data_IF_028599663383
#
_entry.id   IF_028599663383
#
_cell.length_a   1.000
_cell.length_b   1.000
_cell.length_c   1.000
_cell.angle_alpha   90.00
_cell.angle_beta   90.00
_cell.angle_gamma   90.00
#
_symmetry.space_group_name_H-M   'P 1'
#
loop_
_entity.id
_entity.type
_entity.pdbx_description
1 polymer ?
#
# COMPACT_ATOMS: atom_id res chain seq x y z
N UNK A 1 -5.00 37.19 11.24
CA UNK A 1 -5.73 35.52 11.62
C UNK A 1 -5.11 34.78 10.59
N UNK A 2 -6.03 35.16 9.07
CA UNK A 2 -5.24 34.13 7.88
C UNK A 2 -4.28 34.59 7.49
N UNK A 3 -3.18 35.75 7.75
CA UNK A 3 -2.24 36.11 7.00
C UNK A 3 -1.19 35.85 8.23
N UNK A 4 -1.49 35.72 9.52
CA UNK A 4 -0.64 35.38 10.22
C UNK A 4 0.07 33.39 10.31
N UNK A 5 -1.48 32.44 9.77
CA UNK A 5 -1.26 30.99 9.24
C UNK A 5 -0.30 31.19 7.84
N UNK A 6 -0.44 31.53 7.07
CA UNK A 6 0.11 31.96 5.82
C UNK A 6 1.53 32.59 5.90
N UNK A 7 2.16 33.08 6.59
CA UNK A 7 2.67 33.50 7.15
C UNK A 7 3.90 32.62 7.76
N UNK A 8 3.38 31.77 8.87
CA UNK A 8 4.11 30.59 9.35
C UNK A 8 4.11 29.79 8.38
N UNK A 9 3.63 29.13 7.29
CA UNK A 9 3.49 28.49 6.34
C UNK A 9 4.75 28.53 5.50
N UNK A 10 4.71 30.35 4.85
CA UNK A 10 5.86 29.99 4.53
C UNK A 10 6.92 30.35 5.01
N UNK A 11 7.32 30.39 6.18
CA UNK A 11 8.53 30.11 7.20
C UNK A 11 9.11 28.86 6.76
N UNK A 12 8.11 28.13 7.15
CA UNK A 12 8.30 26.68 7.66
C UNK A 12 8.49 25.83 6.17
N UNK A 13 7.65 26.19 5.38
CA UNK A 13 7.73 25.46 3.97
C UNK A 13 9.26 25.16 3.50
N UNK A 14 9.59 23.81 2.93
CA UNK A 14 10.73 23.95 2.04
C UNK A 14 10.63 23.36 1.29
N UNK A 15 11.10 24.34 -0.33
CA UNK A 15 11.04 23.76 -1.17
C UNK A 15 11.53 22.38 -1.92
N UNK A 16 10.55 21.65 -2.82
CA UNK A 16 11.09 20.32 -3.38
C UNK A 16 11.06 20.81 -4.74
N UNK A 17 12.73 21.06 -5.03
CA UNK A 17 13.03 21.41 -6.61
C UNK A 17 12.54 20.21 -7.52
N UNK A 18 12.46 18.86 -8.03
CA UNK A 18 12.44 18.30 -8.04
C UNK A 18 11.45 16.98 -7.83
N UNK A 19 10.11 16.20 -8.03
CA UNK A 19 9.75 15.18 -7.91
C UNK A 19 10.08 14.04 -8.89
N UNK A 20 11.03 13.92 -9.51
CA UNK A 20 11.47 12.92 -10.17
C UNK A 20 12.64 12.10 -9.45
N UNK A 21 12.06 10.75 -9.64
CA UNK A 21 13.11 9.81 -8.73
C UNK A 21 14.85 10.06 -9.34
N UNK A 22 16.08 9.45 -8.83
CA UNK A 22 17.08 9.85 -9.62
C UNK A 22 17.75 11.28 -9.35
N UNK A 23 16.90 11.60 -8.67
CA UNK A 23 17.00 13.14 -8.71
C UNK A 23 18.05 13.45 -7.83
N UNK A 24 19.30 14.37 -7.32
CA UNK A 24 20.30 14.71 -5.79
C UNK A 24 18.91 14.95 -4.99
N UNK A 25 19.22 14.96 -3.54
CA UNK A 25 18.25 14.95 -2.79
C UNK A 25 18.49 15.80 -1.25
N UNK A 26 19.46 17.02 -1.56
CA UNK A 26 19.71 18.12 -0.97
C UNK A 26 18.63 18.72 -0.60
N UNK A 27 17.17 19.04 -1.45
CA UNK A 27 15.86 19.64 -0.80
C UNK A 27 15.41 18.66 0.02
N UNK A 28 15.49 17.28 0.07
CA UNK A 28 15.09 16.02 1.38
C UNK A 28 15.62 16.16 2.06
N UNK A 29 16.98 17.49 2.46
CA UNK A 29 17.75 17.41 4.21
C UNK A 29 16.58 17.93 5.05
N UNK A 30 15.79 18.96 4.61
CA UNK A 30 15.08 18.82 5.92
C UNK A 30 13.98 18.04 6.45
N UNK A 31 13.28 17.04 5.65
CA UNK A 31 12.74 15.70 5.81
C UNK A 31 13.62 15.18 6.36
N UNK A 32 14.94 14.64 5.98
CA UNK A 32 15.88 13.70 6.35
C UNK A 32 16.40 13.98 8.39
N UNK A 33 16.42 15.68 8.34
CA UNK A 33 16.72 15.55 9.95
C UNK A 33 15.02 15.42 10.66
N UNK A 34 13.80 16.14 9.92
CA UNK A 34 12.76 15.47 10.72
C UNK A 34 12.46 14.09 10.94
N UNK A 35 13.36 12.98 10.29
CA UNK A 35 13.27 11.60 10.34
C UNK A 35 14.45 10.53 11.02
N UNK A 36 15.14 11.49 11.50
CA UNK A 36 16.53 11.10 11.87
C UNK A 36 16.27 9.71 13.27
N UNK A 37 15.42 10.12 13.63
CA UNK A 37 15.25 9.11 14.94
C UNK A 37 14.10 8.47 15.15
N UNK A 38 13.61 8.39 13.55
CA UNK A 38 12.27 7.41 13.49
C UNK A 38 12.72 6.12 12.56
N UNK A 39 11.89 5.35 13.13
CA UNK A 39 11.61 3.80 12.70
C UNK A 39 10.76 3.03 11.60
N UNK A 40 9.31 4.67 11.80
CA UNK A 40 8.75 4.12 10.91
C UNK A 40 8.06 5.29 10.09
N UNK A 41 8.07 5.05 8.70
CA UNK A 41 7.55 6.42 8.40
C UNK A 41 6.10 6.41 7.25
N UNK A 42 5.04 6.53 7.57
CA UNK A 42 4.04 6.53 6.68
C UNK A 42 4.43 7.90 5.17
N UNK A 43 4.33 7.25 4.16
CA UNK A 43 3.94 8.10 2.87
C UNK A 43 2.72 7.57 2.19
N UNK A 44 1.53 8.88 2.90
CA UNK A 44 0.53 8.98 1.96
C UNK A 44 0.37 9.50 1.00
N UNK A 45 -1.21 9.51 0.54
CA UNK A 45 -1.72 9.98 -0.86
C UNK A 45 -2.76 10.71 -0.87
N UNK A 46 -3.53 11.56 -1.25
CA UNK A 46 -4.89 12.46 -1.14
C UNK A 46 -5.84 11.36 -2.57
N UNK A 47 -5.04 10.60 -3.15
CA UNK A 47 -5.52 9.78 -4.20
C UNK A 47 -4.42 8.96 -4.67
N UNK A 48 -5.02 8.00 -5.09
CA UNK A 48 -4.29 6.68 -5.48
C UNK A 48 -3.44 6.57 -7.09
N UNK A 49 -4.47 7.98 -7.76
CA UNK A 49 -4.10 7.86 -8.98
C UNK A 49 -2.89 8.94 -9.59
N UNK A 50 -2.23 9.20 -8.55
CA UNK A 50 -1.46 10.77 -9.45
C UNK A 50 -0.08 9.87 -9.44
N UNK A 51 0.05 10.58 -10.77
CA UNK A 51 1.82 10.44 -11.03
C UNK A 51 3.08 11.23 -10.28
N UNK A 52 2.34 12.27 -9.63
CA UNK A 52 3.40 13.44 -8.95
C UNK A 52 3.75 12.58 -7.53
N UNK A 53 2.61 11.73 -6.94
CA UNK A 53 2.77 11.51 -5.93
C UNK A 53 3.81 10.32 -5.80
N UNK A 54 2.95 9.08 -6.87
CA UNK A 54 4.01 7.70 -7.04
C UNK A 54 5.75 8.23 -7.24
N UNK A 55 6.09 9.75 -8.18
CA UNK A 55 7.37 10.07 -8.52
C UNK A 55 8.20 10.62 -7.10
N UNK A 56 7.12 11.14 -5.93
CA UNK A 56 7.77 12.22 -4.81
C UNK A 56 8.23 10.56 -4.11
N UNK A 57 7.01 9.78 -3.93
CA UNK A 57 7.39 8.80 -2.47
C UNK A 57 8.57 7.81 -3.46
N UNK A 58 8.50 7.75 -4.70
CA UNK A 58 9.77 6.64 -4.99
C UNK A 58 11.31 7.57 -4.97
N UNK A 59 11.07 8.63 -4.83
CA UNK A 59 12.05 9.72 -4.48
C UNK A 59 12.54 9.73 -3.06
N UNK A 60 11.59 9.79 -2.57
CA UNK A 60 11.67 9.61 -0.42
C UNK A 60 12.14 8.31 -0.37
N UNK A 61 11.63 6.86 -1.04
CA UNK A 61 11.96 5.66 -0.81
C UNK A 61 13.58 5.97 -0.95
N UNK A 62 14.04 6.27 -2.48
CA UNK A 62 15.74 6.39 -2.66
C UNK A 62 16.62 7.04 -1.53
N UNK A 63 15.87 7.81 -1.00
CA UNK A 63 16.72 8.77 -0.14
C UNK A 63 16.77 7.97 1.03
N UNK A 64 15.26 7.69 1.76
CA UNK A 64 15.27 6.59 2.85
C UNK A 64 16.45 5.64 3.01
N UNK A 65 16.22 4.86 2.04
CA UNK A 65 16.77 3.59 1.90
C UNK A 65 18.49 3.72 1.78
N UNK A 66 19.10 5.32 0.89
CA UNK A 66 20.20 5.20 0.75
C UNK A 66 21.03 6.09 1.75
N UNK A 67 20.37 6.88 2.57
CA UNK A 67 21.02 7.88 3.37
C UNK A 67 20.58 7.41 4.79
N UNK A 68 19.19 6.84 5.01
CA UNK A 68 18.82 6.57 6.51
C UNK A 68 18.34 5.27 6.74
N UNK A 69 19.35 4.72 6.08
CA UNK A 69 19.16 2.64 6.52
C UNK A 69 17.76 2.27 6.72
N UNK A 70 16.84 2.83 6.15
CA UNK A 70 15.33 2.11 5.89
C UNK A 70 15.47 0.73 5.31
N UNK A 71 14.69 -0.38 5.43
CA UNK A 71 15.37 -1.67 4.73
C UNK A 71 13.81 -2.96 4.22
N UNK A 72 12.86 -1.80 4.57
CA UNK A 72 11.75 -2.14 4.30
C UNK A 72 10.75 -1.17 3.66
N UNK A 73 9.93 -1.51 2.49
CA UNK A 73 8.88 -0.89 2.08
C UNK A 73 7.50 -1.64 2.34
N UNK A 74 7.32 -1.16 2.96
CA UNK A 74 5.42 -1.71 3.02
C UNK A 74 4.59 -1.33 2.24
N UNK A 75 3.58 -1.70 2.00
CA UNK A 75 2.62 -1.45 0.40
C UNK A 75 1.39 -1.79 0.98
N UNK A 76 0.12 -0.72 1.20
CA UNK A 76 -1.17 -1.29 0.76
C UNK A 76 -1.42 -1.98 -0.21
N UNK A 77 -1.00 -3.11 -0.85
CA UNK A 77 -1.15 -4.00 -1.38
C UNK A 77 -1.36 -5.32 -1.14
N UNK A 78 -1.91 -6.57 -1.90
CA UNK A 78 -2.35 -7.83 -1.40
C UNK A 78 -1.22 -8.44 -0.48
N UNK A 79 -1.09 -8.80 0.32
CA UNK A 79 0.24 -9.55 1.31
C UNK A 79 0.25 -10.74 0.59
N UNK A 80 -0.57 -11.37 -0.35
CA UNK A 80 -0.67 -12.64 -0.61
C UNK A 80 0.66 -12.27 -2.07
N UNK A 81 -0.29 -11.67 -2.93
CA UNK A 81 0.94 -11.45 -4.14
C UNK A 81 2.01 -10.82 -4.01
N UNK A 82 2.35 -9.69 -2.70
CA UNK A 82 3.71 -8.91 -2.68
C UNK A 82 4.34 -10.14 -2.41
N UNK A 83 4.74 -11.29 -1.82
CA UNK A 83 5.57 -12.35 -1.69
C UNK A 83 6.36 -12.56 -2.92
N UNK A 84 5.76 -12.57 -4.23
CA UNK A 84 5.96 -13.25 -5.03
C UNK A 84 7.07 -11.79 -5.80
N UNK A 85 6.65 -10.83 -5.67
CA UNK A 85 7.21 -9.39 -6.08
C UNK A 85 8.73 -9.11 -5.41
N UNK A 86 8.55 -9.25 -3.84
CA UNK A 86 9.40 -9.54 -3.06
C UNK A 86 10.47 -10.70 -3.63
N UNK A 87 10.42 -11.41 -4.21
CA UNK A 87 11.34 -12.83 -4.50
C UNK A 87 11.91 -11.91 -6.10
N UNK A 88 10.92 -11.12 -7.02
CA UNK A 88 12.07 -10.29 -7.64
C UNK A 88 12.79 -9.33 -7.50
N UNK A 89 12.29 -8.29 -6.16
CA UNK A 89 13.41 -7.13 -5.56
C UNK A 89 14.45 -7.73 -5.43
N UNK A 90 14.35 -8.92 -4.43
CA UNK A 90 15.76 -9.77 -4.05
C UNK A 90 16.19 -10.10 -5.12
N UNK A 91 15.86 -11.44 -5.79
CA UNK A 91 16.55 -12.02 -6.57
C UNK A 91 16.56 -11.76 -7.81
N UNK A 92 15.42 -11.58 -8.51
CA UNK A 92 15.25 -10.97 -9.90
C UNK A 92 14.16 -12.13 -10.29
N UNK A 93 13.33 -12.52 -9.58
CA UNK A 93 12.46 -13.90 -10.03
C UNK A 93 11.32 -13.28 -10.77
N UNK A 94 10.94 -13.84 -11.96
CA UNK A 94 9.78 -13.61 -12.13
C UNK A 94 9.76 -12.04 -13.41
N UNK A 95 8.97 -12.00 -13.91
CA UNK A 95 8.56 -10.56 -14.78
C UNK A 95 7.80 -9.24 -13.93
N UNK A 96 8.45 -8.20 -13.53
CA UNK A 96 8.02 -7.07 -12.72
C UNK A 96 6.71 -6.96 -13.20
N UNK A 97 6.07 -6.80 -14.44
CA UNK A 97 4.91 -6.27 -15.00
C UNK A 97 3.70 -7.21 -14.51
N UNK A 98 3.80 -8.72 -14.50
CA UNK A 98 2.90 -9.91 -14.52
C UNK A 98 2.77 -9.44 -12.93
N UNK A 99 4.05 -9.37 -12.09
CA UNK A 99 3.84 -9.84 -10.89
C UNK A 99 3.04 -8.46 -10.34
N UNK A 100 3.48 -7.27 -10.94
CA UNK A 100 2.28 -5.99 -10.08
C UNK A 100 1.24 -6.18 -10.69
N UNK A 101 0.90 -6.68 -11.65
CA UNK A 101 -0.68 -6.70 -12.58
C UNK A 101 -1.03 -7.65 -11.68
N UNK A 102 -0.59 -8.88 -10.93
CA UNK A 102 -0.98 -10.14 -9.78
C UNK A 102 -1.20 -9.51 -8.42
N UNK A 103 -1.16 -8.04 -7.93
CA UNK A 103 -1.55 -7.38 -6.84
C UNK A 103 -3.06 -7.19 -6.50
N UNK A 104 -3.28 -7.03 -7.69
CA UNK A 104 -4.87 -7.07 -8.07
C UNK A 104 -5.84 -5.98 -8.21
N UNK A 105 -4.66 -5.00 -8.06
CA UNK A 105 -5.46 -3.43 -7.81
C UNK A 105 -4.86 -2.61 -8.77
N UNK A 106 -6.25 -2.31 -9.87
CA UNK A 106 -5.11 -0.96 -10.54
C UNK A 106 -4.15 0.24 -10.54
N UNK A 107 -4.64 0.43 -8.74
CA UNK A 107 -3.87 1.82 -8.52
C UNK A 107 -2.58 1.29 -7.97
N UNK A 108 -1.92 0.40 -8.19
CA UNK A 108 -0.16 -0.92 -8.25
C UNK A 108 -0.08 -0.74 -9.89
N UNK A 109 -0.56 -1.02 -10.79
CA UNK A 109 -0.53 -1.15 -12.09
C UNK A 109 -0.18 0.02 -13.23
N UNK A 110 0.73 1.00 -12.54
CA UNK A 110 1.09 1.65 -13.03
C UNK A 110 2.52 1.53 -13.42
N UNK A 111 3.47 2.84 -14.74
CA UNK A 111 4.57 2.62 -14.58
C UNK A 111 5.53 3.10 -13.55
N UNK A 112 5.32 4.14 -12.72
CA UNK A 112 5.63 4.55 -11.79
C UNK A 112 6.15 3.59 -10.63
N UNK A 113 4.78 2.48 -10.68
CA UNK A 113 5.61 1.42 -9.82
C UNK A 113 6.65 0.57 -10.53
N UNK A 114 6.51 0.49 -11.66
CA UNK A 114 7.21 -0.43 -12.70
C UNK A 114 8.55 -0.31 -12.11
N UNK A 115 9.10 1.22 -12.49
CA UNK A 115 10.09 2.43 -11.89
C UNK A 115 10.75 2.09 -10.99
N UNK A 116 9.82 2.39 -10.10
CA UNK A 116 10.07 1.45 -8.34
C UNK A 116 10.65 0.72 -8.39
N UNK A 117 9.74 -0.72 -8.68
CA UNK A 117 10.23 -2.15 -8.94
C UNK A 117 11.44 -2.29 -9.09
N UNK A 118 12.13 -2.27 -10.40
CA UNK A 118 13.42 -2.13 -11.15
C UNK A 118 14.58 -1.15 -10.20
N UNK A 119 14.15 -0.44 -9.80
CA UNK A 119 15.03 0.51 -9.33
C UNK A 119 15.59 -0.28 -7.80
N UNK A 120 14.27 -1.15 -7.02
CA UNK A 120 14.60 -1.44 -6.02
C UNK A 120 15.42 -2.50 -6.50
N UNK A 121 14.96 -3.31 -7.44
CA UNK A 121 15.87 -4.60 -7.54
C UNK A 121 17.43 -4.21 -8.59
N UNK A 122 17.64 -3.29 -9.00
CA UNK A 122 18.93 -2.69 -9.23
C UNK A 122 19.77 -2.54 -7.73
N UNK A 123 19.36 -1.62 -6.88
CA UNK A 123 19.79 -1.39 -5.40
C UNK A 123 20.08 -2.78 -5.23
N UNK A 124 18.96 -3.99 -4.86
CA UNK A 124 19.53 -4.72 -4.12
C UNK A 124 20.55 -5.95 -4.85
N UNK A 125 20.43 -5.79 -6.03
CA UNK A 125 21.71 -6.72 -6.93
C UNK A 125 22.80 -7.61 -6.18
N UNK A 126 23.71 -5.77 -6.15
CA UNK A 126 25.04 -6.09 -5.42
C UNK A 126 25.47 -6.10 -3.86
N UNK A 127 23.98 -6.10 -3.09
CA UNK A 127 23.75 -6.12 -1.89
C UNK A 127 24.26 -7.89 -1.19
N UNK A 128 24.52 -7.98 0.25
CA UNK A 128 23.80 -8.98 0.77
C UNK A 128 22.86 -8.79 1.05
N UNK A 129 22.00 -10.65 1.64
CA UNK A 129 20.94 -10.72 1.84
C UNK A 129 20.29 -10.06 2.86
N UNK A 130 21.16 -9.33 4.43
CA UNK A 130 20.64 -9.12 5.44
C UNK A 130 20.59 -7.41 5.00
N UNK A 131 21.43 -6.65 4.32
CA UNK A 131 21.06 -5.29 3.60
C UNK A 131 20.21 -5.21 2.49
N UNK A 132 19.79 -6.01 1.95
CA UNK A 132 18.60 -5.84 1.20
C UNK A 132 17.47 -5.15 1.33
N UNK A 133 16.75 -4.54 0.66
CA UNK A 133 15.59 -3.94 0.92
C UNK A 133 14.69 -5.15 0.72
N UNK A 134 13.35 -5.41 1.44
CA UNK A 134 12.04 -5.97 1.37
C UNK A 134 11.42 -5.19 1.01
N UNK A 135 10.31 -5.77 0.32
CA UNK A 135 9.43 -5.45 -0.04
C UNK A 135 7.91 -6.61 0.92
N UNK A 136 7.19 -6.19 1.41
CA UNK A 136 5.81 -6.38 2.42
C UNK A 136 4.43 -6.05 1.49
N UNK A 137 3.47 -6.51 1.57
CA UNK A 137 2.02 -6.56 1.47
C UNK A 137 1.39 -6.51 2.64
N UNK A 138 0.34 -5.03 2.69
CA UNK A 138 0.00 -5.37 4.09
C UNK A 138 -1.69 -5.79 4.55
N UNK A 139 -2.27 -5.87 3.05
CA UNK A 139 -3.75 -5.67 2.81
C UNK A 139 -4.00 -7.50 2.81
N UNK A 140 -4.68 -7.69 3.13
CA UNK A 140 -4.76 -9.19 2.91
C UNK A 140 -6.15 -9.70 2.56
N UNK A 141 -6.40 -8.38 1.53
CA UNK A 141 -7.23 -8.75 0.37
C UNK A 141 -6.71 -9.49 -1.32
N UNK A 142 -7.59 -9.91 -1.84
CA UNK A 142 -6.79 -10.62 -3.25
C UNK A 142 -6.26 -11.80 -2.91
N UNK A 143 -6.45 -12.76 -2.48
CA UNK A 143 -5.90 -14.22 -1.77
C UNK A 143 -5.76 -15.26 -2.91
N UNK A 144 -5.36 -14.68 -4.53
CA UNK A 144 -5.33 -15.71 -5.60
C UNK A 144 -4.01 -16.33 -5.25
N UNK A 145 -2.84 -15.64 -4.86
CA UNK A 145 -1.61 -16.15 -4.83
C UNK A 145 -1.55 -17.34 -3.31
N UNK A 146 -1.99 -16.76 -2.61
CA UNK A 146 -1.94 -18.19 -1.22
C UNK A 146 -3.17 -19.45 -1.40
N UNK A 147 -3.63 -18.88 -2.23
CA UNK A 147 -4.67 -20.32 -2.49
C UNK A 147 -3.74 -21.13 -3.37
N UNK A 148 -3.62 -20.56 -4.37
CA UNK A 148 -2.42 -21.18 -5.30
C UNK A 148 -1.15 -21.81 -4.93
N UNK A 149 -0.83 -21.31 -4.15
CA UNK A 149 0.80 -21.79 -3.17
C UNK A 149 -0.17 -22.87 -2.42
N UNK A 150 -0.72 -22.76 -1.27
CA UNK A 150 -1.28 -23.54 -0.60
C UNK A 150 -2.24 -24.72 -1.10
N UNK A 151 -2.31 -24.97 -2.48
CA UNK A 151 -3.01 -25.67 -3.11
C UNK A 151 -1.98 -26.71 -3.81
N UNK A 152 -0.74 -25.90 -4.03
CA UNK A 152 0.45 -26.85 -4.06
C UNK A 152 0.51 -27.67 -3.41
N UNK A 153 1.30 -26.95 -2.06
CA UNK A 153 1.97 -27.17 -1.05
C UNK A 153 0.96 -28.53 -0.42
N UNK A 154 0.27 -27.95 -0.59
CA UNK A 154 -0.68 -29.31 0.95
C UNK A 154 -0.77 -30.62 -0.77
N UNK A 155 -1.42 -30.59 -1.67
CA UNK A 155 -0.97 -31.54 -2.81
C UNK A 155 -0.15 -32.20 -2.05
N UNK A 156 0.94 -31.61 -1.93
CA UNK A 156 2.69 -32.82 -1.72
C UNK A 156 2.76 -33.20 -0.32
N UNK A 157 1.98 -32.26 0.88
CA UNK A 157 2.15 -33.23 2.27
C UNK A 157 1.49 -33.05 2.63
N UNK A 158 -0.13 -33.09 2.82
CA UNK A 158 -1.47 -33.03 2.92
C UNK A 158 -2.71 -33.40 2.16
N UNK A 159 -2.52 -33.92 1.24
CA UNK A 159 -3.83 -34.21 0.19
C UNK A 159 -5.11 -34.13 0.44
N UNK A 160 -5.33 -34.76 1.90
CA UNK A 160 -6.21 -34.59 2.11
C UNK A 160 -7.42 -33.25 2.40
N UNK A 161 -6.54 -32.30 2.26
CA UNK A 161 -6.60 -30.65 3.29
C UNK A 161 -7.06 -30.21 1.55
N UNK A 162 -7.02 -30.99 0.09
CA UNK A 162 -7.37 -29.74 -0.84
C UNK A 162 -9.14 -29.26 -0.89
N UNK A 163 -9.43 -30.15 -0.41
CA UNK A 163 -11.19 -29.76 -0.35
C UNK A 163 -11.07 -28.48 0.45
N UNK A 164 -10.36 -28.22 1.39
CA UNK A 164 -10.44 -27.16 2.41
C UNK A 164 -9.57 -26.15 1.84
N UNK A 165 -9.18 -26.11 1.37
CA UNK A 165 -8.16 -24.81 0.33
C UNK A 165 -9.38 -24.71 -0.92
N UNK A 166 -9.62 -25.15 -1.64
CA UNK A 166 -11.11 -25.48 -2.57
C UNK A 166 -12.14 -24.44 -2.31
N UNK A 167 -12.60 -25.27 -1.13
CA UNK A 167 -13.73 -24.20 -0.27
C UNK A 167 -13.51 -23.01 -0.29
N UNK A 168 -12.26 -22.44 -0.24
CA UNK A 168 -11.61 -21.18 0.06
C UNK A 168 -11.71 -19.66 -0.77
N UNK A 169 -11.32 -20.54 -2.34
CA UNK A 169 -12.06 -19.94 -3.40
C UNK A 169 -12.64 -18.81 -3.61
N UNK A 170 -13.73 -18.82 -2.57
CA UNK A 170 -14.03 -17.37 -2.83
C UNK A 170 -13.44 -16.43 -2.45
N UNK A 171 -12.50 -16.32 -1.79
CA UNK A 171 -11.67 -15.36 -1.54
C UNK A 171 -10.57 -14.85 -1.90
N UNK A 172 -10.17 -15.46 -3.54
CA UNK A 172 -9.43 -15.06 -4.07
C UNK A 172 -9.40 -14.23 -4.57
N UNK A 173 -10.72 -13.27 -5.05
CA UNK A 173 -11.00 -12.36 -5.69
C UNK A 173 -11.67 -11.11 -4.71
N UNK A 174 -12.18 -11.59 -3.69
CA UNK A 174 -12.66 -11.09 -3.09
C UNK A 174 -12.61 -9.51 -2.43
N UNK A 175 -13.27 -8.60 -1.81
CA UNK A 175 -13.42 -7.68 -1.28
C UNK A 175 -13.79 -7.69 -0.41
N UNK A 176 -13.66 -6.57 0.90
CA UNK A 176 -14.39 -6.94 2.56
C UNK A 176 -16.05 -6.66 2.51
N UNK A 177 -16.84 -7.52 3.13
CA UNK A 177 -17.94 -7.73 2.89
C UNK A 177 -19.01 -8.08 1.56
N UNK A 178 -18.29 -9.04 0.90
CA UNK A 178 -18.11 -9.62 -0.17
C UNK A 178 -19.31 -10.67 -0.21
N UNK A 179 -18.57 -11.20 0.75
CA UNK A 179 -20.04 -12.36 1.06
C UNK A 179 -20.38 -12.40 2.84
N UNK A 180 -20.98 -11.70 3.15
CA UNK A 180 -21.34 -11.43 4.56
C UNK A 180 -22.32 -12.72 4.98
N UNK A 181 -21.51 -13.23 5.77
CA UNK A 181 -22.05 -14.72 6.58
C UNK A 181 -21.99 -14.65 7.80
N UNK A 182 -23.46 -14.53 8.54
CA UNK A 182 -23.33 -14.48 10.27
C UNK A 182 -22.67 -15.91 10.40
N UNK A 183 -22.47 -16.57 9.99
CA UNK A 183 -22.20 -18.00 10.48
C UNK A 183 -20.76 -18.14 10.45
N UNK A 184 -20.24 -17.24 9.85
CA UNK A 184 -18.54 -17.09 9.56
C UNK A 184 -18.15 -18.28 9.17
N UNK A 185 -18.73 -19.46 7.88
CA UNK A 185 -18.20 -20.25 7.81
C UNK A 185 -16.69 -20.60 7.11
N UNK A 186 -16.25 -19.47 5.77
CA UNK A 186 -15.64 -19.49 5.18
C UNK A 186 -14.32 -18.92 6.44
N UNK A 187 -14.48 -17.91 7.45
CA UNK A 187 -13.41 -17.94 8.75
C UNK A 187 -13.19 -19.07 9.46
N UNK A 188 -14.16 -20.34 10.25
CA UNK A 188 -13.79 -20.92 10.45
C UNK A 188 -12.80 -22.03 9.28
N UNK A 189 -13.18 -22.29 8.16
CA UNK A 189 -12.56 -23.04 7.62
C UNK A 189 -11.08 -22.78 7.47
N UNK A 190 -10.61 -21.26 7.31
CA UNK A 190 -9.36 -20.84 7.27
C UNK A 190 -8.52 -20.66 8.26
N UNK A 191 -9.40 -21.21 9.77
CA UNK A 191 -9.02 -20.79 10.98
C UNK A 191 -8.53 -22.40 11.02
N UNK A 192 -9.37 -23.80 10.79
CA UNK A 192 -8.92 -25.03 11.00
C UNK A 192 -7.86 -25.30 9.42
N UNK A 193 -7.64 -24.35 8.42
CA UNK A 193 -6.42 -24.52 8.03
C UNK A 193 -5.31 -24.27 8.08
N UNK A 194 -5.17 -23.12 8.85
CA UNK A 194 -3.86 -22.58 9.63
C UNK A 194 -3.54 -23.12 11.20
N UNK A 195 -4.99 -23.56 11.55
CA UNK A 195 -4.40 -24.58 12.70
C UNK A 195 -3.50 -25.74 12.46
N UNK A 196 -4.20 -26.71 11.59
CA UNK A 196 -4.00 -27.88 10.74
C UNK A 196 -2.43 -27.29 10.82
N UNK A 197 -1.76 -26.93 9.92
CA UNK A 197 -0.42 -26.62 9.30
C UNK A 197 0.08 -26.02 10.77
N UNK A 198 -0.35 -25.32 11.42
CA UNK A 198 0.56 -24.99 13.16
C UNK A 198 0.70 -25.79 14.03
N UNK A 199 -0.27 -27.13 13.65
CA UNK A 199 -0.13 -28.15 14.75
C UNK A 199 0.68 -29.22 13.76
N UNK A 200 0.92 -29.40 12.57
CA UNK A 200 1.12 -30.08 11.81
C UNK A 200 3.15 -29.95 11.27
N UNK A 201 3.52 -28.89 11.62
CA UNK A 201 4.53 -27.63 11.08
C UNK A 201 5.85 -28.43 10.39
N UNK A 202 6.04 -29.25 11.78
CA UNK A 202 7.45 -30.53 11.83
C UNK A 202 6.98 -31.28 11.02
N UNK A 203 6.09 -31.97 11.08
CA UNK A 203 5.71 -32.71 9.88
C UNK A 203 5.61 -32.32 8.52
N UNK A 204 5.33 -31.25 8.28
CA UNK A 204 5.28 -30.83 6.75
C UNK A 204 6.50 -30.13 6.41
N UNK A 205 7.36 -29.54 7.71
CA UNK A 205 8.53 -29.80 7.10
C UNK A 205 9.62 -30.52 6.99
N UNK A 206 9.66 -32.05 7.45
CA UNK A 206 10.32 -32.69 6.60
C UNK A 206 9.60 -33.54 5.73
N UNK A 207 8.79 -33.49 4.75
CA UNK A 207 8.60 -33.10 3.36
C UNK A 207 8.84 -32.31 2.49
N UNK A 208 8.94 -31.08 2.95
CA UNK A 208 9.57 -29.72 2.17
C UNK A 208 10.88 -29.38 2.99
N UNK A 209 10.76 -27.91 3.90
CA UNK A 209 11.90 -27.27 4.58
C UNK A 209 11.26 -26.59 5.61
N UNK A 210 11.44 -25.99 6.64
CA UNK A 210 10.98 -25.25 7.76
C UNK A 210 10.81 -24.05 7.00
N UNK A 211 11.02 -23.02 6.11
CA UNK A 211 11.19 -22.15 5.99
C UNK A 211 9.50 -21.98 4.56
N UNK A 212 9.27 -23.19 4.06
CA UNK A 212 8.49 -23.53 3.10
C UNK A 212 7.46 -24.10 3.97
N UNK A 213 7.47 -24.28 5.07
CA UNK A 213 6.34 -24.43 5.81
C UNK A 213 5.64 -23.57 6.59
N UNK A 214 6.70 -22.35 7.40
CA UNK A 214 6.38 -21.53 7.89
C UNK A 214 5.73 -20.21 6.90
N UNK A 215 5.92 -20.33 5.63
CA UNK A 215 5.81 -19.46 4.18
C UNK A 215 4.07 -20.31 4.14
N UNK A 216 3.94 -21.78 4.37
CA UNK A 216 2.73 -21.92 3.95
C UNK A 216 1.51 -21.97 5.15
N UNK A 217 2.16 -21.73 6.55
CA UNK A 217 1.60 -21.23 7.35
C UNK A 217 1.16 -19.50 7.46
N UNK A 218 1.83 -18.90 7.10
CA UNK A 218 1.69 -16.92 6.65
C UNK A 218 0.48 -17.12 5.60
N UNK A 219 0.42 -17.89 4.55
CA UNK A 219 -0.03 -17.51 3.45
C UNK A 219 -1.65 -18.57 4.01
N UNK A 220 -1.78 -18.98 4.83
CA UNK A 220 -3.22 -19.74 5.39
C UNK A 220 -3.62 -18.42 6.77
N UNK A 221 -2.90 -17.59 7.25
CA UNK A 221 -2.93 -17.05 8.56
C UNK A 221 -3.64 -15.60 7.63
N UNK A 222 -3.16 -15.03 6.27
CA UNK A 222 -3.67 -14.68 5.53
C UNK A 222 -4.36 -14.77 5.01
N UNK A 223 -5.63 -15.80 4.72
CA UNK A 223 -6.73 -16.22 3.96
C UNK A 223 -7.60 -16.08 5.38
N UNK A 224 -7.23 -16.37 6.45
CA UNK A 224 -8.23 -16.32 7.82
C UNK A 224 -8.42 -14.93 7.61
N UNK A 225 -7.28 -13.89 7.71
CA UNK A 225 -7.90 -11.96 7.96
C UNK A 225 -8.64 -11.92 6.48
N UNK A 226 -8.56 -12.73 5.87
CA UNK A 226 -9.29 -11.89 4.24
C UNK A 226 -10.82 -12.28 4.42
N UNK A 227 -10.79 -13.68 5.04
CA UNK A 227 -12.31 -14.54 5.72
C UNK A 227 -12.81 -13.43 6.30
N UNK A 228 -12.30 -13.04 7.57
CA UNK A 228 -12.56 -12.38 8.66
C UNK A 228 -13.37 -10.67 7.79
N UNK A 229 -12.80 -10.33 6.69
CA UNK A 229 -12.57 -8.34 6.01
C UNK A 229 -14.08 -9.12 5.14
N UNK A 230 -13.97 -10.77 4.71
CA UNK A 230 -14.98 -11.32 3.55
C UNK A 230 -16.44 -11.51 4.15
N UNK A 231 -16.18 -11.94 5.34
CA UNK A 231 -17.86 -12.41 6.15
C UNK A 231 -18.43 -11.31 6.67
N UNK A 232 -17.73 -10.40 7.31
CA UNK A 232 -18.50 -9.15 8.05
C UNK A 232 -19.65 -8.57 7.21
N UNK A 233 -20.80 -8.36 7.82
CA UNK A 233 -22.20 -7.66 7.64
C UNK A 233 -21.25 -6.21 7.18
N UNK A 234 -21.96 -6.08 5.71
CA UNK A 234 -21.87 -4.33 5.33
C UNK A 234 -22.86 -3.37 6.21
N UNK A 235 -22.13 -2.42 6.51
CA UNK A 235 -22.43 -1.53 7.58
C UNK A 235 -21.36 0.18 7.13
N UNK A 236 -22.01 0.90 7.90
CA UNK A 236 -21.89 1.91 8.07
C UNK A 236 -20.34 1.93 8.88
N UNK A 237 -19.26 2.73 7.99
CA UNK A 237 -17.94 2.91 8.20
C UNK A 237 -17.88 3.82 9.96
N UNK A 238 -17.87 2.71 10.66
CA UNK A 238 -18.28 3.13 12.50
C UNK A 238 -17.18 2.75 13.29
N UNK A 239 -16.52 3.31 13.85
CA UNK A 239 -15.38 2.94 15.18
C UNK A 239 -14.74 1.70 14.83
N UNK A 240 -14.47 1.22 16.12
CA UNK A 240 -13.24 -0.14 15.95
C UNK A 240 -13.77 -1.41 15.65
N UNK A 241 -15.35 -1.58 15.25
CA UNK A 241 -15.66 -2.77 14.87
C UNK A 241 -15.92 -3.07 13.80
N UNK A 242 -15.74 -1.89 13.05
CA UNK A 242 -16.41 -1.62 11.25
C UNK A 242 -15.11 -2.66 10.57
N UNK A 243 -15.88 -3.00 9.00
CA UNK A 243 -14.60 -3.47 8.51
C UNK A 243 -13.43 -2.63 8.38
N UNK A 244 -13.18 -1.43 7.53
CA UNK A 244 -12.30 -0.83 7.76
C UNK A 244 -11.64 -0.52 9.02
N UNK A 245 -12.00 -0.55 10.02
CA UNK A 245 -11.32 -0.56 11.51
C UNK A 245 -10.38 -2.09 11.47
N UNK A 246 -11.02 -3.24 11.01
CA UNK A 246 -10.70 -4.57 11.23
C UNK A 246 -9.34 -4.44 10.30
N UNK A 247 -9.74 -4.14 8.73
CA UNK A 247 -8.49 -4.35 7.91
C UNK A 247 -7.47 -3.22 7.85
N UNK A 248 -7.44 -1.86 8.78
CA UNK A 248 -6.33 -1.41 8.64
C UNK A 248 -5.51 -1.95 10.60
N UNK A 249 -6.47 -2.60 11.66
CA UNK A 249 -5.32 -3.57 12.37
C UNK A 249 -4.90 -4.17 11.84
N UNK A 250 -5.17 -5.39 10.76
CA UNK A 250 -4.61 -6.32 10.23
C UNK A 250 -3.21 -5.68 9.47
N UNK A 251 -3.22 -4.48 8.50
CA UNK A 251 -1.93 -3.76 7.92
C UNK A 251 -1.08 -3.24 9.04
N UNK A 252 -2.05 -2.83 10.27
CA UNK A 252 -0.66 -2.11 11.41
C UNK A 252 -0.08 -3.50 11.99
N UNK A 253 -0.84 -4.62 12.19
CA UNK A 253 -0.70 -6.09 12.88
C UNK A 253 0.61 -6.53 11.46
N UNK A 254 0.73 -6.47 10.63
CA UNK A 254 1.59 -7.00 9.38
C UNK A 254 3.22 -5.95 9.68
N UNK A 255 2.83 -4.55 9.84
CA UNK A 255 4.18 -3.90 10.14
C UNK A 255 4.91 -4.02 12.02
N UNK A 256 4.23 -4.11 12.93
CA UNK A 256 4.21 -4.61 14.22
C UNK A 256 4.79 -5.85 14.17
N UNK A 257 4.49 -7.00 14.05
CA UNK A 257 5.08 -8.01 14.00
C UNK A 257 6.36 -8.50 13.14
N UNK A 258 6.69 -7.45 11.74
CA UNK A 258 7.94 -7.09 11.08
C UNK A 258 8.83 -6.77 12.10
N UNK A 259 8.75 -6.07 12.53
CA UNK A 259 9.69 -4.92 13.67
C UNK A 259 9.63 -5.94 15.21
N UNK A 260 8.61 -6.58 15.51
CA UNK A 260 8.81 -7.48 16.66
C UNK A 260 9.93 -8.62 16.31
N UNK A 261 9.62 -9.16 15.34
CA UNK A 261 10.73 -9.87 14.38
C UNK A 261 12.25 -9.40 14.44
N UNK A 262 12.65 -8.25 13.92
CA UNK A 262 14.01 -7.49 13.50
C UNK A 262 13.43 -6.36 14.37
N UNK A 263 13.48 -5.84 15.45
CA UNK A 263 13.64 -4.76 16.14
C UNK A 263 14.98 -3.38 14.95
N UNK A 264 15.59 -4.39 14.81
CA UNK A 264 16.23 -3.48 14.16
C UNK A 264 15.52 -2.91 13.16
N UNK A 265 15.03 -3.26 12.42
CA UNK A 265 14.47 -3.29 11.39
C UNK A 265 13.47 -1.24 11.22
N UNK A 266 13.75 -0.65 10.04
CA UNK A 266 13.27 0.73 9.70
C UNK A 266 12.54 0.38 8.54
N UNK A 267 11.31 1.09 8.44
CA UNK A 267 10.03 0.63 7.64
C UNK A 267 9.22 1.77 6.94
N UNK A 268 8.96 1.73 6.02
CA UNK A 268 8.39 2.79 5.13
C UNK A 268 7.09 2.41 4.86
N UNK A 269 6.12 2.53 5.41
CA UNK A 269 4.17 2.59 5.08
C UNK A 269 3.99 3.05 3.89
N UNK A 270 4.12 2.43 2.48
CA UNK A 270 2.94 3.38 1.65
C UNK A 270 1.68 3.12 1.38
N UNK A 271 0.67 4.17 1.68
CA UNK A 271 -0.42 3.85 1.94
C UNK A 271 -1.00 5.36 1.70
N UNK A 272 -2.72 5.17 1.38
CA UNK A 272 -3.47 6.42 1.51
C UNK A 272 -3.39 7.26 2.89
N UNK A 273 -3.33 8.38 2.40
CA UNK A 273 -3.31 9.48 3.58
C UNK A 273 -4.44 9.11 4.94
N UNK A 274 -5.28 8.52 4.78
CA UNK A 274 -6.17 8.04 5.66
C UNK A 274 -5.76 6.60 6.44
N UNK A 275 -4.83 6.26 6.06
CA UNK A 275 -4.66 4.82 6.65
C UNK A 275 -2.96 5.50 7.38
N UNK A 276 -2.79 5.98 6.63
CA UNK A 276 -1.41 6.39 7.53
C UNK A 276 -1.32 8.44 8.65
N UNK A 277 -2.94 8.30 8.67
CA UNK A 277 -3.41 9.61 10.09
C UNK A 277 -3.01 8.47 11.63
N UNK A 278 -2.40 9.63 12.17
CA UNK A 278 -2.30 9.45 13.30
C UNK A 278 -3.71 9.16 14.47
N UNK A 279 -4.49 9.62 13.99
CA UNK A 279 -6.09 9.44 14.73
C UNK A 279 -6.57 8.59 13.85
N UNK A 280 -8.29 9.26 13.92
CA UNK A 280 -8.97 8.38 12.60
C UNK A 280 -9.41 8.88 11.77
N UNK A 281 -9.83 8.12 10.54
CA UNK A 281 -10.21 8.92 9.43
C UNK A 281 -12.21 8.16 9.20
N UNK A 282 -12.51 9.29 8.51
CA UNK A 282 -14.01 8.94 8.07
C UNK A 282 -15.14 7.88 9.43
N UNK A 283 -16.29 8.79 9.76
CA UNK A 283 -17.04 8.23 10.86
C UNK A 283 -16.02 8.08 12.01
N UNK A 284 -14.97 7.99 12.42
CA UNK A 284 -14.16 7.71 13.78
C UNK A 284 -13.48 6.38 13.66
N UNK A 285 -12.92 6.30 12.42
CA UNK A 285 -12.28 4.66 12.40
C UNK A 285 -11.01 4.94 12.90
N UNK A 286 -10.58 4.09 13.51
CA UNK A 286 -9.27 4.23 13.92
C UNK A 286 -7.80 4.02 12.72
N UNK A 287 -7.08 4.33 12.44
CA UNK A 287 -6.49 4.70 11.16
C UNK A 287 -5.11 3.04 11.83
N UNK A 288 -4.51 2.64 10.46
CA UNK A 288 -3.24 2.04 10.93
C UNK A 288 -2.36 2.93 11.36
N UNK A 289 -2.32 3.87 10.91
CA UNK A 289 -1.39 4.88 11.40
C UNK A 289 -1.63 4.97 12.98
N UNK A 290 -2.59 5.01 13.83
CA UNK A 290 -2.84 5.72 14.79
C UNK A 290 -2.38 4.14 15.95
N UNK A 291 -2.57 2.95 15.41
CA UNK A 291 -2.03 1.85 15.68
C UNK A 291 -0.46 1.85 16.22
N UNK A 292 0.11 2.20 14.93
CA UNK A 292 1.70 2.82 15.00
C UNK A 292 2.08 3.70 15.82
N UNK A 293 1.34 4.75 15.99
CA UNK A 293 1.44 5.55 16.83
C UNK A 293 1.23 5.58 18.26
N UNK A 294 0.23 4.67 18.63
CA UNK A 294 -0.19 4.43 20.04
C UNK A 294 1.36 3.14 20.47
N UNK A 295 1.63 2.27 19.74
CA UNK A 295 2.76 1.31 19.64
C UNK A 295 4.09 2.08 19.79
N UNK A 296 4.61 2.88 18.79
CA UNK A 296 5.67 3.46 18.89
C UNK A 296 5.87 4.89 18.81
N UNK A 297 4.92 6.05 19.35
CA UNK A 297 5.14 6.89 19.46
C UNK A 297 5.29 7.94 18.46
N UNK A 298 6.83 8.53 19.27
CA UNK A 298 7.54 9.48 18.24
C UNK A 298 8.32 8.66 17.11
N UNK A 299 8.47 7.78 17.32
CA UNK A 299 9.23 6.36 16.35
C UNK A 299 8.34 6.10 15.02
N UNK A 300 7.01 6.64 14.87
CA UNK A 300 6.32 6.86 13.84
C UNK A 300 5.99 8.12 13.57
N UNK A 301 6.50 8.31 12.28
CA UNK A 301 6.22 9.90 11.27
C UNK A 301 5.59 9.47 10.34
N UNK A 302 4.19 10.60 10.21
CA UNK A 302 3.20 10.24 9.47
C UNK A 302 3.02 12.00 8.14
N UNK A 303 3.74 11.28 6.82
CA UNK A 303 3.83 12.20 5.92
C UNK A 303 2.48 12.09 5.01
N UNK A 304 1.30 13.53 4.59
CA UNK A 304 0.79 13.33 3.96
C UNK A 304 1.04 14.30 3.12
N UNK A 305 0.41 13.49 1.84
CA UNK A 305 0.78 14.16 0.47
C UNK A 305 -0.42 14.46 0.00
N UNK A 306 -0.70 16.15 -0.60
CA UNK A 306 -1.62 16.56 -1.03
C UNK A 306 -1.45 17.51 -2.09
N UNK A 307 -2.29 17.50 -3.14
CA UNK A 307 -2.11 18.76 -4.31
C UNK A 307 -2.81 19.84 -4.95
N UNK A 308 -2.66 20.46 -5.40
CA UNK A 308 -3.22 21.66 -5.57
C UNK A 308 -4.32 21.59 -6.60
N UNK A 309 -3.75 21.32 -7.81
CA UNK A 309 -4.84 21.75 -8.80
C UNK A 309 -4.19 20.37 -9.92
N UNK A 310 -4.81 19.69 -10.74
CA UNK A 310 -4.28 18.79 -12.35
C UNK A 310 -5.31 18.03 -11.95
N UNK A 311 -4.84 17.02 -12.38
CA UNK A 311 -5.89 15.24 -13.00
C UNK A 311 -5.00 14.50 -12.32
N UNK A 312 -5.87 13.03 -11.86
CA UNK A 312 -5.67 11.83 -11.16
C UNK A 312 -6.31 10.86 -12.20
N UNK A 313 -5.93 9.87 -12.23
CA UNK A 313 -7.07 8.32 -12.51
C UNK A 313 -7.73 7.82 -10.86
N UNK A 314 -9.03 7.46 -11.13
CA UNK A 314 -10.10 7.13 -10.25
C UNK A 314 -10.91 6.29 -11.33
N UNK A 315 -11.39 5.07 -10.82
CA UNK A 315 -12.61 4.97 -11.21
C UNK A 315 -13.58 4.84 -10.89
N UNK A 316 -15.17 5.39 -11.72
CA UNK A 316 -16.58 5.64 -10.93
C UNK A 316 -17.27 4.57 -9.90
N UNK A 317 -17.58 4.91 -8.87
CA UNK A 317 -18.50 4.33 -7.61
C UNK A 317 -19.50 3.49 -8.08
N UNK A 318 -20.14 4.05 -9.04
CA UNK A 318 -21.23 3.18 -10.30
C UNK A 318 -20.53 2.26 -10.99
N UNK A 319 -19.37 1.82 -11.08
CA UNK A 319 -18.67 0.87 -12.19
C UNK A 319 -17.24 0.58 -11.94
N UNK A 320 -17.44 0.00 -10.78
CA UNK A 320 -15.79 -0.75 -10.37
C UNK A 320 -15.11 -1.84 -10.72
N UNK A 321 -15.95 -1.94 -12.13
CA UNK A 321 -14.95 -3.24 -12.88
C UNK A 321 -14.45 -2.36 -14.37
N UNK A 322 -15.24 -1.29 -14.78
CA UNK A 322 -14.17 0.07 -15.41
C UNK A 322 -13.09 0.28 -15.35
N UNK A 323 -12.43 0.51 -16.18
CA UNK A 323 -11.09 1.18 -16.45
C UNK A 323 -10.66 2.01 -15.95
N UNK A 324 -10.07 2.58 -14.55
CA UNK A 324 -9.93 4.21 -14.44
C UNK A 324 -9.70 5.19 -14.94
N UNK A 325 -10.67 6.22 -15.13
CA UNK A 325 -10.69 7.44 -15.81
C UNK A 325 -9.90 8.58 -15.15
N UNK A 326 -9.73 9.61 -16.69
CA UNK A 326 -9.05 10.89 -16.04
C UNK A 326 -9.72 12.06 -15.58
N UNK A 327 -9.55 12.03 -14.15
CA UNK A 327 -10.56 13.03 -12.92
C UNK A 327 -9.60 14.14 -12.93
N UNK A 328 -10.78 15.39 -13.23
CA UNK A 328 -9.70 16.80 -13.32
C UNK A 328 -10.20 17.35 -11.88
N UNK A 329 -9.42 18.04 -11.23
CA UNK A 329 -10.17 19.12 -10.23
C UNK A 329 -9.25 20.91 -10.19
N UNK A 330 -10.06 21.64 -9.66
CA UNK A 330 -8.87 23.04 -9.87
C UNK A 330 -8.66 22.58 -7.99
N UNK A 331 -8.14 23.82 -7.38
CA UNK A 331 -7.31 24.50 -6.23
C UNK A 331 -8.15 24.30 -5.30
N UNK A 332 -9.77 24.79 -5.17
CA UNK A 332 -10.39 24.63 -4.39
C UNK A 332 -10.48 26.00 -4.19
N UNK A 333 -11.47 26.47 -2.76
CA UNK A 333 -11.23 27.93 -2.30
C UNK A 333 -10.80 28.04 -0.84
N UNK A 334 -11.57 26.71 -0.62
CA UNK A 334 -11.12 27.09 1.12
C UNK A 334 -10.82 26.00 1.98
N UNK A 335 -10.28 25.01 0.86
CA UNK A 335 -9.36 23.90 1.50
C UNK A 335 -8.13 24.06 1.87
N UNK A 336 -7.83 23.48 2.53
CA UNK A 336 -6.00 22.52 3.24
C UNK A 336 -5.11 23.45 1.72
N UNK A 337 -5.58 22.11 0.84
CA UNK A 337 -4.44 22.95 -0.54
C UNK A 337 -4.75 23.96 -0.87
N UNK A 338 -5.70 25.01 -0.88
CA UNK A 338 -5.58 25.80 -1.45
C UNK A 338 -4.83 26.86 -0.65
N UNK A 339 -4.66 27.41 1.00
CA UNK A 339 -4.07 27.58 1.99
C UNK A 339 -2.47 27.06 1.58
N UNK A 340 -2.19 25.80 1.38
CA UNK A 340 -0.97 25.33 1.20
C UNK A 340 -0.41 25.92 -0.50
N UNK A 341 -1.23 25.96 -1.48
CA UNK A 341 -0.61 26.60 -2.54
C UNK A 341 -0.64 28.33 -2.80
N UNK A 342 -1.32 29.04 -1.53
CA UNK A 342 -1.02 30.07 -1.43
C UNK A 342 0.25 30.94 -0.83
N UNK A 343 0.06 30.10 0.08
CA UNK A 343 1.62 30.39 1.13
C UNK A 343 3.01 29.99 0.17
N UNK A 344 3.18 28.84 -0.39
CA UNK A 344 4.57 28.96 -1.38
C UNK A 344 4.05 28.40 -2.53
N UNK A 345 4.37 29.23 -3.68
CA UNK A 345 4.12 28.40 -4.89
C UNK A 345 5.29 27.56 -5.08
N UNK A 346 4.80 26.23 -5.70
CA UNK A 346 5.77 25.43 -6.48
C UNK A 346 5.03 24.05 -5.04
N UNK A 347 5.87 22.91 -5.42
CA UNK A 347 6.29 21.94 -4.66
C UNK A 347 6.89 22.21 -3.57
N UNK A 348 6.39 21.84 -1.84
CA UNK A 348 7.36 21.94 -0.84
C UNK A 348 6.61 21.45 0.11
N UNK A 349 7.48 20.56 1.22
CA UNK A 349 6.95 20.20 2.52
C UNK A 349 7.34 21.00 3.81
N UNK A 350 6.80 20.79 4.78
CA UNK A 350 5.94 21.11 5.97
C UNK A 350 6.14 20.34 6.96
N UNK A 351 7.24 20.38 7.93
CA UNK A 351 7.21 19.35 9.08
C UNK A 351 6.27 20.10 10.06
N UNK A 352 5.77 19.38 10.42
CA UNK A 352 4.25 19.66 11.79
C UNK A 352 5.14 19.34 13.14
N UNK A 353 6.15 18.30 13.46
CA UNK A 353 6.43 18.54 14.34
C UNK A 353 7.39 19.82 14.85
N UNK A 354 6.82 20.97 15.14
CA UNK A 354 7.49 22.11 15.55
C UNK A 354 7.73 22.35 17.22
N UNK A 355 8.58 22.33 17.95
CA UNK A 355 9.03 22.23 19.18
C UNK A 355 8.29 23.78 19.56
N UNK A 356 8.42 24.89 19.13
CA UNK A 356 8.23 26.13 19.12
C UNK A 356 6.90 26.89 18.03
N UNK A 357 6.09 26.31 18.07
CA UNK A 357 4.63 26.76 17.20
C UNK A 357 4.49 27.89 17.26
N UNK A 358 4.62 28.85 16.38
CA UNK A 358 4.04 30.39 16.62
C UNK A 358 2.73 30.50 17.69
N UNK A 359 2.37 31.40 18.70
CA UNK A 359 1.48 31.03 19.13
C UNK A 359 -0.05 31.16 18.22
N UNK A 360 0.26 31.69 17.21
CA UNK A 360 -0.85 32.19 16.43
C UNK A 360 -0.90 30.66 15.28
N UNK A 361 0.12 30.08 14.86
CA UNK A 361 -0.26 29.07 14.41
C UNK A 361 -0.62 27.45 14.89
N UNK A 362 -0.65 27.98 16.28
CA UNK A 362 -0.80 26.53 17.59
C UNK A 362 -2.51 26.03 17.36
N UNK A 363 -3.02 27.45 17.36
CA UNK A 363 -5.02 27.19 17.18
C UNK A 363 -4.95 26.39 15.95
N UNK A 364 -4.66 26.70 14.55
CA UNK A 364 -4.74 26.34 13.31
C UNK A 364 -4.06 24.78 13.58
N UNK A 365 -3.02 24.58 13.97
CA UNK A 365 -2.75 23.32 13.79
C UNK A 365 -3.26 22.24 14.20
N UNK A 366 -4.17 22.65 15.15
CA UNK A 366 -4.97 21.66 16.01
C UNK A 366 -6.13 21.89 16.09
N UNK A 367 -6.54 22.59 14.73
CA UNK A 367 -8.29 22.40 14.29
C UNK A 367 -8.47 21.89 13.30
N UNK A 368 -9.68 21.26 12.86
CA UNK A 368 -10.27 20.49 11.96
C UNK A 368 -9.98 21.55 10.51
N UNK A 369 -9.64 21.06 9.51
CA UNK A 369 -9.94 21.86 8.39
C UNK A 369 -10.32 20.66 6.95
N UNK A 370 -10.53 21.11 5.83
CA UNK A 370 -11.54 20.45 4.67
C UNK A 370 -9.95 20.17 3.98
N UNK A 371 -9.79 19.00 3.83
CA UNK A 371 -9.01 18.49 2.42
C UNK A 371 -9.65 17.53 1.59
N UNK A 372 -9.32 17.91 0.27
CA UNK A 372 -9.52 16.28 -0.30
C UNK A 372 -9.05 15.01 -0.37
N UNK A 373 -9.93 13.97 -0.04
CA UNK A 373 -9.59 12.92 0.01
C UNK A 373 -10.62 11.88 -1.36
N UNK A 374 -9.45 11.51 -2.11
CA UNK A 374 -10.24 10.23 -2.85
C UNK A 374 -9.39 9.14 -3.09
N UNK A 375 -10.16 7.87 -2.62
CA UNK A 375 -9.34 6.55 -3.15
C UNK A 375 -9.27 6.19 -4.39
N UNK A 376 -9.56 4.82 -4.73
CA UNK A 376 -9.50 4.19 -6.13
C UNK A 376 -10.86 4.35 -6.81
N UNK A 377 -12.32 5.02 -6.48
CA UNK A 377 -12.97 5.39 -6.75
C UNK A 377 -14.11 6.35 -6.45
N UNK A 378 -14.86 7.42 -7.41
CA UNK A 378 -15.17 8.38 -7.08
C UNK A 378 -16.70 8.65 -7.71
N UNK A 379 -17.65 9.17 -6.96
CA UNK A 379 -18.51 9.32 -7.54
C UNK A 379 -18.38 10.37 -8.80
N UNK A 380 -19.35 10.06 -10.25
CA UNK A 380 -19.58 10.67 -11.21
C UNK A 380 -20.07 12.36 -11.58
N UNK A 381 -20.36 12.76 -10.60
CA UNK A 381 -20.49 14.11 -10.66
C UNK A 381 -20.53 14.68 -9.07
N UNK A 382 -20.60 14.06 -7.95
CA UNK A 382 -19.94 15.16 -6.57
C UNK A 382 -18.96 15.22 -6.69
N UNK A 383 -18.03 13.88 -7.33
CA UNK A 383 -16.77 14.01 -6.78
C UNK A 383 -15.90 15.14 -5.71
N UNK A 384 -16.11 16.42 -6.84
CA UNK A 384 -15.47 18.03 -6.69
C UNK A 384 -16.05 18.27 -5.27
N UNK A 385 -16.90 17.36 -4.39
CA UNK A 385 -17.64 17.73 -3.14
C UNK A 385 -17.15 16.64 -1.80
N UNK A 386 -16.11 15.97 -2.61
CA UNK A 386 -15.46 15.02 -2.06
C UNK A 386 -14.21 15.45 -1.18
N UNK A 387 -15.21 15.56 0.34
CA UNK A 387 -13.87 16.30 1.35
C UNK A 387 -13.48 15.73 2.85
N UNK A 388 -12.68 15.41 3.37
CA UNK A 388 -12.76 14.73 4.92
C UNK A 388 -12.02 15.97 5.53
N UNK A 389 -12.52 15.64 6.91
CA UNK A 389 -11.80 16.40 8.07
C UNK A 389 -10.26 15.78 7.95
N UNK A 390 -9.25 17.24 8.07
CA UNK A 390 -7.75 16.61 9.11
C UNK A 390 -7.38 17.60 9.74
N UNK A 391 -7.00 17.53 10.87
CA UNK A 391 -5.88 18.36 12.23
C UNK A 391 -4.80 18.05 11.68
N UNK A 392 -4.31 18.87 10.69
CA UNK A 392 -2.67 19.08 10.74
C UNK A 392 -1.75 18.43 11.60
N UNK A 393 -1.68 18.87 12.47
CA UNK A 393 -0.32 18.31 13.74
C UNK A 393 -1.18 16.74 14.42
N UNK A 394 -2.44 16.63 14.98
CA UNK A 394 -2.65 15.47 15.17
C UNK A 394 -2.87 14.66 14.42
N UNK A 395 -3.11 14.82 13.35
CA UNK A 395 -3.31 13.36 11.92
C UNK A 395 -2.28 13.06 11.24
N UNK A 396 -0.91 14.19 11.41
CA UNK A 396 0.08 13.98 10.65
C UNK A 396 1.34 14.73 11.47
N UNK A 397 2.19 14.34 10.98
CA UNK A 397 3.83 15.07 11.26
C UNK A 397 4.25 15.85 10.00
N UNK A 398 3.55 15.85 9.36
CA UNK A 398 4.71 16.69 7.79
C UNK A 398 3.82 16.40 6.96
N UNK A 399 3.75 17.74 5.89
CA UNK A 399 2.37 17.68 4.60
C UNK A 399 3.65 17.75 3.63
N UNK A 400 3.95 16.98 2.61
CA UNK A 400 3.93 17.71 1.45
C UNK A 400 3.00 17.82 0.41
N UNK A 401 3.44 19.06 -0.31
CA UNK A 401 2.47 19.29 -0.92
C UNK A 401 2.47 19.61 -2.64
N UNK A 402 1.83 19.23 -3.77
CA UNK A 402 2.67 18.87 -4.45
C UNK A 402 1.30 20.24 -5.68
N UNK A 403 2.34 21.13 -6.11
CA UNK A 403 1.13 22.20 -6.97
C UNK A 403 0.15 21.40 -7.70
N UNK A 404 0.41 20.49 -9.37
CA UNK A 404 -0.19 20.13 -9.62
C UNK A 404 0.38 18.97 -10.33
N UNK A 405 -0.84 18.24 -10.45
CA UNK A 405 -0.71 16.92 -10.67
C UNK A 405 -1.43 16.19 -12.00
N UNK A 406 -0.43 15.30 -12.67
CA UNK A 406 -1.10 14.57 -13.47
C UNK A 406 -1.63 12.90 -13.42
N UNK A 407 -2.02 11.97 -13.92
CA UNK A 407 -3.07 10.98 -14.43
C UNK A 407 -1.24 10.05 -14.25
N UNK A 408 -1.48 9.28 -13.18
CA UNK A 408 -0.27 7.70 -13.15
C UNK A 408 -0.60 7.32 -14.68
N UNK A 409 0.71 6.73 -15.78
CA UNK A 409 0.25 5.60 -16.70
C UNK A 409 0.11 4.00 -16.13
N UNK A 410 -0.91 3.63 -16.50
CA UNK A 410 -1.24 2.53 -16.54
C UNK A 410 -0.42 1.79 -17.47
N UNK A 411 0.32 0.67 -16.52
CA UNK A 411 0.69 -0.46 -17.29
C UNK A 411 -0.80 -0.84 -18.36
N UNK A 412 -0.11 -1.51 -19.82
CA UNK A 412 -0.89 -2.90 -20.26
C UNK A 412 -1.72 -3.82 -19.64
N UNK A 413 -2.93 -3.84 -19.91
CA UNK A 413 -3.70 -5.13 -19.67
C UNK A 413 -2.65 -6.26 -20.03
N UNK A 414 -2.01 -6.96 -19.60
CA UNK A 414 -1.26 -8.23 -19.98
C UNK A 414 -2.56 -8.98 -20.84
N UNK A 415 -1.99 -9.95 -21.65
CA UNK A 415 -2.83 -11.03 -22.57
C UNK A 415 -2.85 -11.47 -21.37
N UNK A 416 -4.25 -12.16 -20.82
CA UNK A 416 -4.57 -13.45 -19.86
C UNK A 416 -5.00 -14.57 -20.52
N UNK A 417 -4.59 -14.56 -21.70
CA UNK A 417 -4.98 -15.54 -22.98
C UNK A 417 -3.74 -16.21 -23.49
N UNK A 418 -2.71 -15.75 -23.29
CA UNK A 418 -1.51 -16.66 -23.14
C UNK A 418 -1.00 -17.65 -22.54
N UNK A 419 -1.77 -17.85 -21.46
CA UNK A 419 -1.26 -18.98 -19.93
C UNK A 419 -1.32 -20.22 -20.58
N UNK A 420 -2.34 -20.29 -21.95
CA UNK A 420 -2.77 -21.58 -22.69
C UNK A 420 -2.00 -22.96 -23.51
N UNK A 421 -0.94 -22.23 -24.02
CA UNK A 421 -0.63 -22.49 -25.88
C UNK A 421 1.13 -23.07 -25.51
N UNK A 422 1.56 -22.84 -24.79
CA UNK A 422 3.19 -23.54 -24.74
C UNK A 422 2.79 -24.95 -23.56
N UNK A 423 1.93 -25.78 -24.63
CA UNK A 423 2.29 -27.35 -24.14
C UNK A 423 1.85 -28.00 -25.06
N UNK A 424 2.21 -27.83 -26.38
CA UNK A 424 1.53 -29.10 -27.33
C UNK A 424 2.20 -28.73 -28.70
N UNK A 425 3.37 -28.74 -29.06
CA UNK A 425 4.32 -28.83 -30.04
C UNK A 425 5.65 -29.66 -29.72
N UNK A 426 5.31 -31.03 -29.32
CA UNK A 426 6.04 -31.61 -29.19
C UNK A 426 6.21 -33.01 -29.91
N UNK A 427 6.50 -33.53 -31.44
CA UNK A 427 6.23 -34.70 -31.96
C UNK A 427 5.76 -35.11 -32.97
N UNK A 428 5.57 -34.59 -34.27
CA UNK A 428 5.55 -35.51 -35.13
C UNK A 428 6.90 -35.00 -36.57
N UNK A 429 7.66 -35.93 -36.01
CA UNK A 429 8.80 -36.06 -37.81
C UNK A 429 8.35 -37.31 -37.66
N UNK A 430 7.69 -37.92 -39.01
CA UNK A 430 7.80 -38.63 -39.89
C UNK A 430 7.27 -38.91 -41.34
N UNK A 431 7.42 -38.37 -42.05
CA UNK A 431 7.72 -39.51 -43.80
C UNK A 431 6.44 -39.98 -44.39
N UNK A 432 6.34 -39.26 -45.04
CA UNK A 432 6.00 -39.87 -46.46
C UNK A 432 6.44 -39.20 -48.23
N UNK A 433 6.78 -39.94 -48.38
CA UNK A 433 7.40 -39.83 -50.11
C UNK A 433 6.09 -39.57 -50.86
N UNK A 434 6.47 -38.64 -52.18
CA UNK A 434 5.64 -38.93 -53.03
C UNK A 434 5.65 -40.17 -53.91
N UNK A 435 4.97 -40.28 -55.24
CA UNK A 435 5.10 -40.37 -56.35
C UNK A 435 3.97 -39.96 -57.05
N UNK A 436 4.53 -39.78 -58.27
CA UNK A 436 4.12 -39.31 -59.65
C UNK A 436 3.04 -38.41 -60.18
#
# INVERSE_FOLDING_TARGET
MPDDIARWLTEHARPLGTLAPGAPHGDLEPLGDALRDVRIVGLGESTHGTREFSRLKHRIVEFLVREAGFTTLALEASASATRALDAYVRHGTGAPTRLITRLGFWTWRTEEMLDLVQWLRTHNRDLPEDRQVRLIGMDPQRCTDSLEMLATYLHRVAPEQAENVRALEPLAQAHPTAHPDPQQALLHRAQALAAFLEAHHEECARHTTPETADEALEHARILTRAADLVTRPAGPPSGDNSVFAARDRYMADAVIRLLDDDPAARVIVWAHNGHIAKGTYGHGVPALGSRLRDRYGDDYYALALLFGKGAFLARRSHNLHAPPRRTRIGTGIRSLEARLAAALPGNHYTNLRTNDPAPQATPWLHTPHTQRSFGAAVPRFTYRLHTAPLTPADDYDGIAFVARSNCSRLLPAGDESAAGQDGADGERLTGRSRPA
#
